data_IF_145993527486
#
_entry.id   IF_145993527486
#
_cell.length_a   1.000
_cell.length_b   1.000
_cell.length_c   1.000
_cell.angle_alpha   90.00
_cell.angle_beta   90.00
_cell.angle_gamma   90.00
#
_symmetry.space_group_name_H-M   'P 1'
#
loop_
_entity.id
_entity.type
_entity.pdbx_description
1 polymer ?
#
# COMPACT_ATOMS: atom_id res chain seq x y z
N UNK A 1 -12.37 -5.52 -1.43
CA UNK A 1 -11.77 -6.39 -2.34
C UNK A 1 -10.69 -7.34 -2.30
N UNK A 2 -10.19 -8.71 -2.72
CA UNK A 2 -9.21 -9.07 -2.57
C UNK A 2 -8.02 -8.50 -2.56
N UNK A 3 -6.93 -8.73 -2.58
CA UNK A 3 -5.57 -8.12 -2.21
C UNK A 3 -4.78 -8.27 -3.83
N UNK A 4 -4.80 -9.75 -4.55
CA UNK A 4 -4.53 -10.15 -5.49
C UNK A 4 -5.44 -9.18 -6.96
N UNK A 5 -6.60 -8.90 -6.93
CA UNK A 5 -7.56 -8.64 -7.54
C UNK A 5 -6.93 -6.83 -7.70
N UNK A 6 -6.78 -6.21 -6.39
CA UNK A 6 -6.59 -5.14 -6.09
C UNK A 6 -5.11 -4.22 -6.95
N UNK A 7 -4.08 -5.63 -6.59
CA UNK A 7 -2.93 -5.26 -6.63
C UNK A 7 -2.45 -5.32 -9.16
N UNK A 8 -3.35 -6.00 -9.11
CA UNK A 8 -3.26 -5.85 -11.03
C UNK A 8 -4.51 -4.84 -11.34
N UNK A 9 -5.54 -4.08 -10.65
CA UNK A 9 -6.29 -3.33 -10.61
C UNK A 9 -5.63 -1.49 -10.54
N UNK A 10 -4.73 -1.98 -9.63
CA UNK A 10 -4.01 -0.60 -9.74
C UNK A 10 -2.46 -0.12 -10.60
N UNK A 11 -2.05 -1.21 -11.24
CA UNK A 11 -1.63 -0.70 -12.51
C UNK A 11 -1.91 -0.19 -13.47
N UNK A 12 -2.99 -0.73 -13.66
CA UNK A 12 -3.73 0.44 -14.85
C UNK A 12 -4.79 1.61 -14.15
N UNK A 13 -5.32 1.43 -13.33
CA UNK A 13 -6.06 2.54 -12.70
C UNK A 13 -5.57 2.84 -10.73
N UNK A 14 -4.70 3.91 -10.77
CA UNK A 14 -4.14 4.40 -9.59
C UNK A 14 -5.13 5.12 -8.70
N UNK A 15 -6.32 4.85 -8.61
CA UNK A 15 -7.38 5.97 -7.94
C UNK A 15 -8.00 5.51 -7.36
N UNK A 16 -9.21 5.79 -6.84
CA UNK A 16 -10.40 5.28 -6.36
C UNK A 16 -10.25 3.94 -5.37
N UNK A 17 -9.19 4.11 -4.56
CA UNK A 17 -8.64 2.70 -3.41
C UNK A 17 -9.04 3.63 -2.33
N UNK A 18 -10.43 2.44 -1.71
CA UNK A 18 -10.61 2.36 -0.22
C UNK A 18 -9.41 2.17 0.79
N UNK A 19 -9.19 3.27 1.13
CA UNK A 19 -8.19 2.99 2.24
C UNK A 19 -7.42 1.54 3.05
N UNK A 20 -8.98 0.87 3.57
CA UNK A 20 -9.11 -0.21 4.02
C UNK A 20 -8.14 -1.27 2.97
N UNK A 21 -9.13 -1.75 1.76
CA UNK A 21 -8.35 -2.58 0.75
C UNK A 21 -6.89 -2.24 0.29
N UNK A 22 -6.47 -0.67 0.70
CA UNK A 22 -5.04 -0.31 0.68
C UNK A 22 -4.14 -0.77 1.42
N UNK A 23 -4.77 -1.01 3.22
CA UNK A 23 -4.07 -1.40 3.87
C UNK A 23 -3.87 -2.90 3.76
N UNK A 24 -5.04 -3.68 3.65
CA UNK A 24 -5.15 -4.77 3.41
C UNK A 24 -3.91 -5.27 1.92
N UNK A 25 -3.82 -4.74 1.18
CA UNK A 25 -3.08 -4.74 0.22
C UNK A 25 -0.95 -4.90 1.05
N UNK A 26 -1.08 -3.46 1.23
CA UNK A 26 0.41 -3.41 1.64
C UNK A 26 1.04 -4.76 3.19
N UNK A 27 -0.39 -5.06 4.00
CA UNK A 27 -0.09 -6.15 4.82
C UNK A 27 0.49 -7.37 3.91
N UNK A 28 -0.44 -7.89 3.13
CA UNK A 28 -0.54 -9.17 2.30
C UNK A 28 1.02 -8.84 1.51
N UNK A 29 1.34 -8.09 0.89
CA UNK A 29 2.52 -7.88 0.54
C UNK A 29 3.68 -8.37 2.06
N UNK A 30 3.58 -8.42 2.61
CA UNK A 30 4.53 -8.09 3.39
C UNK A 30 4.86 -7.08 4.77
N UNK A 31 4.03 -5.69 4.31
CA UNK A 31 4.69 -4.67 4.92
C UNK A 31 3.42 -4.87 6.68
N UNK A 32 5.08 -4.42 7.48
CA UNK A 32 4.46 -4.27 8.82
C UNK A 32 4.22 -2.97 9.45
N UNK A 33 3.25 -2.64 10.42
CA UNK A 33 3.01 -1.23 10.87
C UNK A 33 3.76 -1.14 11.51
N UNK A 34 4.56 0.08 11.57
CA UNK A 34 5.85 0.03 12.45
C UNK A 34 5.16 1.64 13.27
N UNK A 35 4.95 2.54 13.12
CA UNK A 35 4.64 3.89 14.09
C UNK A 35 3.25 4.63 13.21
N UNK A 36 2.50 5.22 14.49
CA UNK A 36 1.26 6.28 13.86
C UNK A 36 1.40 7.80 14.48
N UNK A 37 1.63 8.64 13.30
CA UNK A 37 1.37 10.07 14.27
C UNK A 37 0.63 10.46 13.67
N UNK A 38 -0.77 10.87 14.45
CA UNK A 38 -1.93 11.43 13.47
C UNK A 38 -3.10 11.05 13.02
N UNK A 39 -3.07 10.96 11.86
CA UNK A 39 -3.32 10.45 10.53
C UNK A 39 -2.67 9.61 9.80
N UNK A 40 -1.27 10.07 9.94
CA UNK A 40 -0.76 8.88 9.20
C UNK A 40 0.21 7.84 10.03
N UNK A 41 0.02 6.71 9.04
CA UNK A 41 0.62 5.29 9.59
C UNK A 41 1.96 5.27 8.55
N UNK A 42 2.95 5.14 9.62
CA UNK A 42 4.21 4.23 8.83
C UNK A 42 3.91 2.62 8.91
N UNK A 43 4.69 1.98 7.52
CA UNK A 43 4.62 0.90 7.32
C UNK A 43 6.49 0.19 7.09
N UNK A 44 6.35 -0.85 7.53
CA UNK A 44 8.58 -1.22 6.77
C UNK A 44 8.11 -2.58 6.12
N UNK A 45 9.27 -2.90 5.24
CA UNK A 45 9.33 -4.44 5.05
C UNK A 45 10.51 -4.76 4.78
N UNK A 46 10.34 -6.15 4.89
CA UNK A 46 11.89 -6.29 5.25
C UNK A 46 13.15 -6.22 4.40
N UNK A 47 13.03 -6.02 2.78
CA UNK A 47 13.52 -5.59 2.21
C UNK A 47 14.24 -4.10 2.29
N UNK A 48 13.73 -2.99 3.25
CA UNK A 48 14.29 -2.28 3.98
C UNK A 48 13.30 -1.15 3.34
N UNK A 49 12.23 -1.28 2.66
CA UNK A 49 11.53 -0.38 2.40
C UNK A 49 10.70 0.47 3.33
N UNK A 50 10.09 1.65 2.94
CA UNK A 50 9.24 2.45 4.08
C UNK A 50 7.76 3.05 3.43
N UNK A 51 7.05 2.82 3.98
CA UNK A 51 5.66 3.62 2.87
C UNK A 51 4.56 4.31 4.22
N UNK A 52 4.67 5.49 3.68
CA UNK A 52 4.18 6.44 4.97
C UNK A 52 2.72 6.47 4.11
N UNK A 53 1.79 6.15 4.56
CA UNK A 53 -0.28 6.34 4.43
C UNK A 53 -0.97 7.02 4.95
N UNK A 54 -1.92 7.49 4.52
CA UNK A 54 -2.67 8.47 5.22
C UNK A 54 -4.21 8.55 4.68
N UNK A 55 -5.21 8.03 5.41
CA UNK A 55 -6.67 8.17 4.87
C UNK A 55 -6.74 9.26 4.41
N UNK A 56 -7.55 9.51 3.18
CA UNK A 56 -7.78 11.11 2.58
C UNK A 56 -9.31 10.68 2.09
N UNK A 57 -10.42 10.98 3.35
CA UNK A 57 -11.36 10.74 2.80
C UNK A 57 -12.08 9.58 2.56
N UNK A 58 -11.65 8.41 3.31
CA UNK A 58 -11.57 6.79 2.93
C UNK A 58 -10.87 6.55 1.79
N UNK A 59 -10.04 7.17 1.19
CA UNK A 59 -9.18 6.67 0.10
C UNK A 59 -7.57 6.42 0.53
N UNK A 60 -7.14 5.82 -0.27
CA UNK A 60 -5.61 5.94 -0.30
C UNK A 60 -5.34 6.80 -1.16
N UNK A 61 -4.53 7.78 -0.97
CA UNK A 61 -3.48 8.73 -1.87
C UNK A 61 -3.29 8.00 -3.42
N UNK A 62 -3.21 8.86 -4.24
CA UNK A 62 -2.89 8.39 -5.94
C UNK A 62 -1.65 8.09 -5.52
N UNK A 63 -0.74 8.82 -4.90
CA UNK A 63 1.12 8.78 -5.34
C UNK A 63 1.23 7.77 -3.87
N UNK A 64 0.32 7.50 -3.08
CA UNK A 64 1.11 6.15 -2.20
C UNK A 64 0.43 4.97 -2.89
N UNK A 65 -0.28 5.06 -4.00
CA UNK A 65 -0.30 3.63 -4.71
C UNK A 65 1.26 3.72 -5.56
N UNK A 66 1.03 4.48 -6.35
CA UNK A 66 2.69 4.87 -7.53
C UNK A 66 3.60 4.65 -6.59
N UNK A 67 3.82 4.60 -5.16
CA UNK A 67 4.89 4.87 -4.27
C UNK A 67 5.11 3.17 -3.86
N UNK A 68 3.81 2.57 -3.36
CA UNK A 68 3.68 0.86 -3.33
C UNK A 68 4.33 0.21 -4.43
N UNK A 69 3.51 0.47 -5.60
CA UNK A 69 4.20 -0.47 -6.85
C UNK A 69 5.15 0.11 -7.29
N UNK A 70 5.96 1.18 -7.03
CA UNK A 70 7.39 1.65 -7.27
C UNK A 70 8.31 0.75 -6.50
N UNK A 71 8.03 0.18 -4.68
CA UNK A 71 8.60 -0.66 -4.08
C UNK A 71 8.84 -2.13 -4.75
N UNK A 72 7.01 -2.76 -5.12
CA UNK A 72 6.48 -4.02 -5.66
C UNK A 72 7.57 -4.05 -6.89
N UNK A 73 7.79 -3.69 -7.71
CA UNK A 73 8.91 -3.72 -8.71
C UNK A 73 10.25 -4.07 -8.73
N UNK A 74 10.30 -2.56 -7.56
CA UNK A 74 12.12 -2.96 -7.36
C UNK A 74 12.49 -3.84 -6.18
N UNK A 75 11.23 -4.34 -5.60
CA UNK A 75 11.81 -5.34 -4.67
C UNK A 75 11.24 -6.66 -5.13
N UNK A 76 10.94 -7.21 -6.12
CA UNK A 76 9.91 -8.24 -6.42
C UNK A 76 9.26 -8.86 -5.60
N UNK A 77 8.08 -7.82 -5.10
CA UNK A 77 7.03 -8.30 -3.84
C UNK A 77 6.13 -9.18 -4.24
N UNK A 78 5.83 -9.88 -3.60
CA UNK A 78 4.79 -11.24 -3.92
C UNK A 78 3.50 -11.54 -2.75
N UNK A 79 2.82 -11.65 -3.29
CA UNK A 79 1.86 -11.53 -2.14
C UNK A 79 1.61 -12.92 -1.21
N UNK A 80 1.43 -12.79 0.31
CA UNK A 80 1.98 -14.26 1.01
C UNK A 80 0.42 -15.18 0.57
#
# INVERSE_FOLDING_TARGET
MKAAALLVRIRTKRQNVRFSDFVALIQALGFARDRQRGSHVAYHHACGAVLNIQNAGGEAKPYQIIQLLHVVDACGLKLK
#
